data_IF_078659156714
#
_entry.id   IF_078659156714
#
_cell.length_a   1.000
_cell.length_b   1.000
_cell.length_c   1.000
_cell.angle_alpha   90.00
_cell.angle_beta   90.00
_cell.angle_gamma   90.00
#
_symmetry.space_group_name_H-M   'P 1'
#
loop_
_entity.id
_entity.type
_entity.pdbx_description
1 polymer ?
#
# COMPACT_ATOMS: atom_id res chain seq x y z
N UNK A 1 -1.74 -2.05 -31.71
CA UNK A 1 -3.63 -2.73 -30.95
C UNK A 1 -2.47 -3.94 -30.09
N UNK A 2 -1.20 -4.63 -29.84
CA UNK A 2 -1.09 -5.56 -28.58
C UNK A 2 -0.36 -4.61 -27.59
N UNK A 3 0.28 -2.91 -27.76
CA UNK A 3 0.53 -2.27 -26.91
C UNK A 3 -0.75 -1.67 -26.16
N UNK A 4 -2.09 -1.21 -26.41
CA UNK A 4 -3.41 -0.89 -26.40
C UNK A 4 -3.79 -2.10 -24.90
N UNK A 5 -3.85 -3.57 -25.42
CA UNK A 5 -4.10 -4.79 -24.81
C UNK A 5 -3.38 -4.74 -23.66
N UNK A 6 -2.25 -4.70 -23.35
CA UNK A 6 -0.98 -4.70 -22.69
C UNK A 6 -1.17 -3.87 -21.56
N UNK A 7 -1.11 -2.74 -21.83
CA UNK A 7 -1.77 -1.75 -21.09
C UNK A 7 -2.85 -1.81 -19.90
N UNK A 8 -4.19 -1.95 -21.01
CA UNK A 8 -5.50 -2.43 -20.37
C UNK A 8 -5.04 -3.28 -19.36
N UNK A 9 -4.60 -4.50 -19.34
CA UNK A 9 -4.16 -5.58 -18.25
C UNK A 9 -3.19 -5.29 -17.38
N UNK A 10 -2.70 -4.33 -18.04
CA UNK A 10 -1.82 -3.66 -16.37
C UNK A 10 -2.32 -3.04 -15.60
N UNK A 11 -3.44 -1.91 -16.37
CA UNK A 11 -3.93 -1.42 -15.19
C UNK A 11 -4.96 -1.97 -14.43
N UNK A 12 -5.61 -2.80 -14.92
CA UNK A 12 -6.45 -3.94 -14.62
C UNK A 12 -5.82 -4.48 -13.37
N UNK A 13 -4.97 -5.40 -13.42
CA UNK A 13 -4.32 -5.86 -12.24
C UNK A 13 -3.42 -5.02 -11.40
N UNK A 14 -2.82 -3.74 -11.31
CA UNK A 14 -2.93 -2.94 -10.40
C UNK A 14 -4.15 -2.35 -9.81
N UNK A 15 -5.19 -1.83 -10.53
CA UNK A 15 -6.87 -1.84 -10.27
C UNK A 15 -7.02 -2.98 -9.02
N UNK A 16 -6.83 -4.43 -9.38
CA UNK A 16 -7.03 -5.23 -8.76
C UNK A 16 -6.79 -5.38 -7.45
N UNK A 17 -4.86 -5.24 -7.57
CA UNK A 17 -4.47 -5.31 -6.15
C UNK A 17 -5.15 -4.64 -5.15
N UNK A 18 -4.88 -3.36 -6.03
CA UNK A 18 -5.81 -1.89 -4.51
C UNK A 18 -7.36 -2.77 -4.08
N UNK A 19 -8.12 -2.87 -4.96
CA UNK A 19 -9.31 -3.53 -4.61
C UNK A 19 -9.02 -4.76 -2.88
N UNK A 20 -8.01 -5.64 -3.65
CA UNK A 20 -8.24 -6.62 -2.85
C UNK A 20 -7.69 -6.21 -1.35
N UNK A 21 -6.84 -4.80 -1.45
CA UNK A 21 -5.97 -4.42 -0.28
C UNK A 21 -7.10 -3.53 0.57
N UNK A 22 -7.77 -2.58 -0.38
CA UNK A 22 -8.78 -2.05 0.06
C UNK A 22 -9.65 -2.61 0.96
N UNK A 23 -10.47 -4.16 0.55
CA UNK A 23 -11.66 -5.10 0.99
C UNK A 23 -10.56 -5.39 2.57
N UNK A 24 -9.92 -6.22 2.12
CA UNK A 24 -9.05 -6.73 3.45
C UNK A 24 -8.89 -5.66 4.36
N UNK A 25 -8.34 -4.54 4.00
CA UNK A 25 -8.27 -3.73 5.25
C UNK A 25 -9.47 -3.31 6.04
N UNK A 26 -10.42 -2.78 5.08
CA UNK A 26 -11.98 -2.42 5.36
C UNK A 26 -12.35 -3.38 6.33
N UNK A 27 -12.41 -4.61 5.64
CA UNK A 27 -13.51 -5.68 6.11
C UNK A 27 -12.81 -6.13 7.46
N UNK A 28 -11.61 -5.87 8.16
CA UNK A 28 -10.84 -5.92 9.25
C UNK A 28 -10.98 -4.96 10.41
N UNK A 29 -10.73 -3.79 9.61
CA UNK A 29 -10.37 -2.56 10.85
C UNK A 29 -11.02 -1.17 10.66
N UNK A 30 -12.12 -1.14 10.06
CA UNK A 30 -13.88 -0.35 9.96
C UNK A 30 -14.19 -0.53 11.17
N UNK A 31 -13.98 -1.37 12.13
CA UNK A 31 -14.58 -1.27 13.40
C UNK A 31 -14.05 -0.69 14.65
N UNK A 32 -12.36 -0.80 13.79
CA UNK A 32 -11.63 0.53 14.45
C UNK A 32 -11.56 1.67 14.20
N UNK A 33 -12.41 2.45 13.20
CA UNK A 33 -11.92 3.87 12.59
C UNK A 33 -11.05 3.72 11.90
N UNK A 34 -10.97 3.00 11.08
CA UNK A 34 -9.47 3.49 10.68
C UNK A 34 -10.14 2.57 9.00
N UNK A 35 -10.41 3.58 7.88
CA UNK A 35 -10.97 2.96 6.52
C UNK A 35 -9.97 3.68 5.44
N UNK A 36 -9.98 2.39 4.31
CA UNK A 36 -8.99 2.31 3.15
C UNK A 36 -10.12 2.62 2.15
N UNK A 37 -9.34 4.01 1.29
CA UNK A 37 -10.26 4.50 0.18
C UNK A 37 -9.19 4.80 -0.45
N UNK A 38 -9.31 5.24 -2.01
CA UNK A 38 -8.66 5.07 -2.53
C UNK A 38 -8.40 6.86 -2.56
N UNK A 39 -6.88 6.96 -2.83
CA UNK A 39 -6.38 7.95 -3.07
C UNK A 39 -6.86 9.49 -3.71
N UNK A 40 -8.09 9.74 -3.77
CA UNK A 40 -8.26 10.80 -4.66
C UNK A 40 -10.15 11.34 -3.92
N UNK A 41 -10.29 12.67 -4.53
CA UNK A 41 -11.53 13.09 -4.44
C UNK A 41 -12.62 12.13 -4.18
N UNK A 42 -12.94 10.82 -5.18
CA UNK A 42 -14.06 10.47 -5.36
C UNK A 42 -13.78 9.18 -3.60
N UNK A 43 -13.01 8.70 -4.23
CA UNK A 43 -12.50 7.67 -3.04
C UNK A 43 -12.98 8.79 -1.26
N UNK A 44 -12.77 9.75 -1.24
CA UNK A 44 -12.81 10.35 0.16
C UNK A 44 -14.41 10.39 0.30
N UNK A 45 -14.68 10.86 -0.66
CA UNK A 45 -16.54 11.21 -0.74
C UNK A 45 -17.62 10.06 -0.18
N UNK A 46 -16.76 8.61 -0.59
CA UNK A 46 -17.35 7.51 -0.14
C UNK A 46 -17.58 7.52 1.59
N UNK A 47 -16.47 8.25 2.36
CA UNK A 47 -17.29 8.56 3.88
C UNK A 47 -16.53 9.58 4.28
N UNK A 48 -16.52 10.64 3.94
CA UNK A 48 -16.71 12.05 3.72
C UNK A 48 -17.91 12.74 3.05
N UNK A 49 -18.77 13.25 4.18
CA UNK A 49 -19.53 14.35 3.14
C UNK A 49 -19.18 15.99 3.02
N UNK A 50 -18.40 16.27 3.64
CA UNK A 50 -17.87 17.89 3.69
C UNK A 50 -17.09 17.90 3.23
N UNK A 51 -17.46 18.27 1.49
CA UNK A 51 -16.44 18.78 0.62
C UNK A 51 -15.36 19.64 0.95
N UNK A 52 -15.40 20.89 1.59
CA UNK A 52 -14.66 21.97 2.29
C UNK A 52 -13.67 20.52 2.92
N UNK A 53 -13.79 19.61 3.78
CA UNK A 53 -12.91 19.03 4.49
C UNK A 53 -12.29 18.17 3.51
N UNK A 54 -12.85 17.35 2.57
CA UNK A 54 -12.22 16.64 1.07
C UNK A 54 -10.84 17.49 0.74
N UNK A 55 -11.98 18.88 0.05
CA UNK A 55 -10.54 19.30 -0.49
C UNK A 55 -9.13 19.90 0.03
N UNK A 56 -9.51 20.23 1.67
CA UNK A 56 -8.60 20.62 2.69
C UNK A 56 -7.03 19.16 2.45
N UNK A 57 -7.92 17.92 2.91
CA UNK A 57 -7.24 16.51 2.93
C UNK A 57 -6.21 16.24 1.58
N UNK A 58 -7.21 16.94 0.13
CA UNK A 58 -6.13 16.58 -0.90
C UNK A 58 -5.26 17.79 -1.17
N UNK A 59 -5.79 18.70 -0.38
CA UNK A 59 -4.42 19.83 -0.84
C UNK A 59 -3.34 19.66 0.22
N UNK A 60 -3.49 19.12 1.19
CA UNK A 60 -2.82 19.01 2.07
C UNK A 60 -1.50 17.82 2.10
N UNK A 61 -2.02 16.66 0.92
CA UNK A 61 -1.43 16.03 0.20
C UNK A 61 -0.33 16.53 -1.15
N UNK A 62 -0.92 17.56 -1.14
CA UNK A 62 0.52 17.85 -2.55
C UNK A 62 1.22 18.53 -1.93
N UNK A 63 2.33 18.35 -3.13
CA UNK A 63 3.38 18.49 -2.86
C UNK A 63 3.91 19.68 -4.05
N UNK A 64 4.71 20.80 -3.43
CA UNK A 64 5.17 21.72 -4.38
C UNK A 64 6.31 21.09 -5.61
N UNK A 65 5.67 21.40 -6.42
CA UNK A 65 6.61 21.00 -7.81
C UNK A 65 7.00 22.13 -8.72
N UNK A 66 8.83 22.35 -8.47
CA UNK A 66 9.19 23.36 -9.31
C UNK A 66 9.00 23.30 -11.00
N UNK A 67 8.60 24.30 -11.92
CA UNK A 67 9.14 24.27 -13.16
C UNK A 67 10.08 24.88 -13.88
N UNK A 68 10.71 24.41 -14.56
CA UNK A 68 12.38 25.94 -14.33
C UNK A 68 11.80 26.33 -15.87
N UNK A 69 11.42 25.86 -16.45
CA UNK A 69 10.98 26.39 -17.90
C UNK A 69 10.15 27.45 -18.07
N UNK A 70 8.94 27.21 -17.10
CA UNK A 70 8.27 28.56 -17.39
C UNK A 70 8.54 29.25 -15.84
N UNK A 71 9.28 28.99 -14.36
CA UNK A 71 9.80 29.39 -13.16
C UNK A 71 8.24 29.60 -12.35
N UNK A 72 7.60 28.82 -12.79
CA UNK A 72 6.40 28.69 -12.03
C UNK A 72 6.60 27.85 -10.92
N UNK A 73 6.18 27.40 -9.63
CA UNK A 73 6.20 26.54 -9.17
C UNK A 73 3.84 26.11 -8.78
N UNK A 74 4.10 24.63 -9.06
CA UNK A 74 3.11 23.84 -9.20
C UNK A 74 2.92 23.20 -8.00
N UNK A 75 1.20 22.79 -7.46
CA UNK A 75 1.11 22.00 -6.32
C UNK A 75 0.39 20.29 -7.32
N UNK A 76 1.15 19.35 -6.91
CA UNK A 76 1.23 17.99 -7.70
C UNK A 76 0.72 17.33 -6.84
N UNK A 77 0.28 16.10 -7.01
CA UNK A 77 -0.54 15.07 -6.55
C UNK A 77 0.45 13.55 -6.37
N UNK A 78 0.80 13.54 -5.15
CA UNK A 78 2.10 11.99 -4.94
C UNK A 78 0.87 10.94 -5.64
N UNK A 79 2.21 10.13 -6.03
CA UNK A 79 1.25 8.52 -6.67
C UNK A 79 0.29 8.13 -5.18
N UNK A 80 -0.69 8.39 -4.89
CA UNK A 80 -1.11 7.60 -3.64
C UNK A 80 -2.23 6.68 -4.19
N UNK A 81 -1.98 5.54 -4.16
CA UNK A 81 -3.25 4.39 -4.84
C UNK A 81 -4.18 4.23 -3.46
N UNK A 82 -3.85 4.17 -2.30
CA UNK A 82 -5.37 4.42 -1.57
C UNK A 82 -4.62 4.89 -0.02
N UNK A 83 -5.64 5.68 0.07
CA UNK A 83 -5.30 6.80 2.09
C UNK A 83 -5.94 5.73 2.94
N UNK A 84 -5.22 5.65 4.20
CA UNK A 84 -5.47 5.29 5.49
C UNK A 84 -6.25 6.32 5.99
N UNK A 85 -7.19 6.26 6.16
CA UNK A 85 -8.55 7.15 7.09
C UNK A 85 -8.46 6.74 8.45
N UNK A 86 -8.26 7.64 9.53
CA UNK A 86 -8.94 7.81 10.81
C UNK A 86 -10.14 8.54 11.13
N UNK A 87 -10.92 8.11 12.15
CA UNK A 87 -12.09 9.10 12.06
C UNK A 87 -11.81 9.13 13.53
N UNK A 88 -11.34 10.39 14.44
CA UNK A 88 -11.04 10.13 15.72
C UNK A 88 -12.25 11.62 16.14
N UNK A 89 -13.61 11.63 16.69
CA UNK A 89 -14.22 12.23 17.50
C UNK A 89 -14.97 13.10 15.87
N UNK A 90 -15.07 12.63 15.29
CA UNK A 90 -15.93 13.56 13.88
C UNK A 90 -14.68 14.59 13.02
N UNK A 91 -13.61 13.82 13.58
CA UNK A 91 -12.63 14.48 12.86
C UNK A 91 -11.71 13.43 11.79
N UNK A 92 -11.60 13.90 10.46
CA UNK A 92 -10.64 12.48 9.52
C UNK A 92 -9.56 13.37 9.30
N UNK A 93 -8.76 12.25 9.36
CA UNK A 93 -6.88 12.54 8.98
C UNK A 93 -6.55 11.37 8.49
N UNK A 94 -5.34 12.02 7.41
CA UNK A 94 -5.05 10.71 6.86
C UNK A 94 -3.96 10.37 8.03
N UNK A 95 -3.88 8.79 8.43
CA UNK A 95 -2.49 8.36 8.92
C UNK A 95 -1.52 8.12 7.85
N UNK A 96 -1.67 7.37 6.89
CA UNK A 96 -0.31 7.10 5.76
C UNK A 96 -1.34 6.69 4.63
N UNK A 97 -0.45 6.51 3.74
CA UNK A 97 -0.76 5.98 2.33
C UNK A 97 0.02 4.82 2.20
N UNK A 98 -0.94 4.23 1.35
CA UNK A 98 -0.43 2.57 1.01
C UNK A 98 -0.39 2.51 -0.83
N UNK A 99 0.87 2.65 -1.29
CA UNK A 99 1.13 2.63 -2.84
C UNK A 99 0.98 0.89 -2.97
N UNK A 100 0.21 0.77 -4.05
CA UNK A 100 0.03 -0.85 -4.45
C UNK A 100 0.53 -1.11 -5.53
N UNK A 101 1.61 -2.38 -5.74
CA UNK A 101 2.20 -2.04 -6.70
C UNK A 101 2.23 -3.94 -7.24
N UNK A 102 1.93 -4.37 -7.85
CA UNK A 102 1.52 -5.96 -8.60
C UNK A 102 3.68 -6.40 -8.89
N UNK A 103 3.98 -4.87 -9.42
CA UNK A 103 5.17 -5.51 -10.17
C UNK A 103 5.92 -4.63 -9.91
N UNK A 104 7.60 -4.64 -10.09
CA UNK A 104 8.34 -2.60 -9.99
C UNK A 104 8.81 -2.55 -11.03
N UNK A 105 9.66 -3.18 -12.04
CA UNK A 105 10.28 -2.95 -13.29
C UNK A 105 11.11 -1.36 -12.95
N UNK A 106 11.05 -0.35 -13.52
CA UNK A 106 11.41 0.81 -13.47
C UNK A 106 10.05 1.67 -12.53
N UNK A 107 9.03 1.38 -12.14
CA UNK A 107 7.95 2.09 -11.14
C UNK A 107 8.59 2.02 -9.81
N UNK A 108 9.23 1.40 -9.12
CA UNK A 108 10.51 1.34 -7.73
C UNK A 108 11.01 2.81 -7.99
N UNK A 109 11.15 3.79 -8.83
CA UNK A 109 11.62 4.71 -8.59
C UNK A 109 11.17 6.11 -8.23
N UNK A 110 9.66 5.90 -8.71
CA UNK A 110 8.40 6.67 -8.63
C UNK A 110 8.03 6.43 -7.48
N UNK A 111 7.80 5.21 -6.51
CA UNK A 111 7.89 5.03 -5.28
C UNK A 111 8.52 5.89 -4.35
N UNK A 112 9.80 5.54 -4.90
CA UNK A 112 11.09 5.67 -3.84
C UNK A 112 11.01 7.49 -3.99
N UNK A 113 10.87 8.23 -4.89
CA UNK A 113 10.92 9.58 -5.26
C UNK A 113 9.21 10.21 -4.31
N UNK A 114 8.35 9.77 -4.50
CA UNK A 114 7.18 10.08 -3.25
C UNK A 114 7.39 9.87 -1.97
N UNK A 115 7.94 8.74 -1.86
CA UNK A 115 7.92 8.12 -0.38
C UNK A 115 8.97 8.90 0.36
N UNK A 116 10.43 9.52 -0.31
CA UNK A 116 11.25 10.81 -0.16
C UNK A 116 10.30 12.00 -0.05
N UNK A 117 9.71 12.52 -0.72
CA UNK A 117 9.08 13.62 -0.40
C UNK A 117 8.13 13.72 0.60
N UNK A 118 6.77 12.98 0.41
CA UNK A 118 6.21 12.71 1.88
C UNK A 118 6.61 12.80 3.36
N UNK A 119 7.60 12.03 3.32
CA UNK A 119 8.79 11.91 4.26
C UNK A 119 9.71 12.97 4.90
N UNK A 120 9.69 13.94 3.92
CA UNK A 120 10.33 15.17 4.47
C UNK A 120 9.17 16.01 4.16
N UNK A 121 7.88 16.22 3.77
CA UNK A 121 7.30 17.46 3.68
C UNK A 121 6.29 17.12 5.47
N UNK A 122 6.09 15.64 5.37
CA UNK A 122 4.94 15.49 6.52
C UNK A 122 5.44 14.44 7.45
N UNK A 123 4.76 13.98 8.25
CA UNK A 123 4.77 12.56 8.94
C UNK A 123 3.88 11.51 8.42
N UNK A 124 3.17 11.73 7.50
CA UNK A 124 2.51 10.25 7.07
C UNK A 124 3.12 9.57 6.72
N UNK A 125 2.79 8.40 7.19
CA UNK A 125 3.04 6.87 6.92
C UNK A 125 3.27 6.81 5.10
N UNK A 126 4.25 5.93 4.76
CA UNK A 126 3.91 6.05 3.21
C UNK A 126 4.75 4.61 2.98
N UNK A 127 3.93 3.62 2.32
CA UNK A 127 4.06 2.31 3.03
C UNK A 127 3.88 1.52 1.76
N UNK A 128 4.50 0.59 1.53
CA UNK A 128 4.29 -0.32 -0.29
C UNK A 128 3.88 -1.43 0.06
N UNK A 129 2.53 -2.10 -0.75
CA UNK A 129 2.27 -3.40 -0.56
C UNK A 129 2.38 -4.00 -2.10
N UNK A 130 2.80 -5.20 -2.02
CA UNK A 130 3.36 -6.25 -3.36
C UNK A 130 2.85 -6.90 -3.32
N UNK A 131 2.55 -7.85 -4.34
CA UNK A 131 2.57 -9.13 -4.83
C UNK A 131 3.84 -9.73 -5.25
N UNK A 132 5.19 -9.12 -5.74
CA UNK A 132 6.37 -9.54 -6.34
C UNK A 132 6.11 -10.06 -6.99
N UNK A 133 4.85 -9.92 -8.47
CA UNK A 133 4.65 -11.16 -9.00
C UNK A 133 5.59 -12.02 -10.41
N UNK A 134 6.66 -11.37 -10.10
CA UNK A 134 7.67 -12.01 -11.06
C UNK A 134 8.02 -13.12 -10.50
N UNK A 135 8.30 -13.32 -9.35
CA UNK A 135 8.18 -14.64 -8.11
C UNK A 135 7.27 -15.83 -8.95
N UNK A 136 6.32 -15.45 -9.61
CA UNK A 136 5.03 -16.79 -9.70
C UNK A 136 5.36 -16.80 -11.58
N UNK A 137 6.22 -15.98 -12.54
CA UNK A 137 6.57 -16.92 -13.64
C UNK A 137 7.42 -17.95 -14.20
N UNK A 138 6.54 -18.29 -15.15
CA UNK A 138 7.18 -19.42 -15.57
C UNK A 138 7.69 -18.80 -16.82
N UNK A 139 8.86 -19.42 -17.46
CA UNK A 139 10.12 -20.53 -16.54
C UNK A 139 10.88 -20.00 -15.81
N UNK A 140 11.21 -18.51 -15.68
CA UNK A 140 11.63 -18.18 -15.01
C UNK A 140 11.49 -17.11 -13.43
N UNK A 141 10.95 -17.92 -12.55
CA UNK A 141 10.53 -17.20 -11.49
C UNK A 141 11.68 -15.92 -10.93
N UNK A 142 11.59 -14.98 -10.33
CA UNK A 142 12.38 -14.21 -9.69
C UNK A 142 11.95 -13.36 -8.91
N UNK A 143 11.95 -13.12 -7.74
CA UNK A 143 11.72 -11.74 -6.90
C UNK A 143 12.25 -10.83 -7.72
N UNK A 144 11.45 -9.51 -7.36
CA UNK A 144 12.39 -8.43 -7.93
C UNK A 144 12.95 -7.37 -6.41
N UNK A 145 13.04 -8.05 -5.37
CA UNK A 145 13.48 -7.93 -4.49
C UNK A 145 14.25 -8.43 -3.52
N UNK A 146 14.49 -9.64 -4.38
CA UNK A 146 15.79 -10.75 -4.27
C UNK A 146 15.49 -11.75 -3.30
N UNK A 147 16.12 -12.10 -2.86
CA UNK A 147 16.02 -13.28 -1.89
C UNK A 147 15.80 -13.03 -0.10
N UNK A 148 16.93 -12.17 -0.06
CA UNK A 148 17.03 -11.93 1.34
C UNK A 148 17.60 -10.41 1.66
N UNK A 149 17.75 -9.93 2.85
CA UNK A 149 18.23 -8.55 2.82
C UNK A 149 19.72 -8.61 2.27
N UNK A 150 20.21 -9.71 2.71
CA UNK A 150 22.21 -10.12 2.06
C UNK A 150 21.79 -10.03 1.07
N UNK A 151 20.64 -11.08 0.07
CA UNK A 151 20.96 -11.33 -1.37
C UNK A 151 19.58 -10.61 -1.77
N UNK A 152 20.09 -9.07 -1.59
CA UNK A 152 19.01 -7.82 -2.27
C UNK A 152 18.73 -7.57 -3.67
N UNK A 153 17.94 -7.37 -4.00
CA UNK A 153 18.39 -6.79 -5.42
C UNK A 153 18.58 -4.92 -5.60
N UNK A 154 18.76 -4.15 -6.07
CA UNK A 154 18.80 -2.78 -6.35
C UNK A 154 17.30 -1.83 -6.12
N UNK A 155 16.23 -2.47 -6.30
CA UNK A 155 14.52 -2.35 -5.90
C UNK A 155 14.88 -2.72 -4.71
N UNK A 156 15.25 -3.58 -3.59
CA UNK A 156 14.38 -3.53 -2.62
C UNK A 156 15.62 -2.42 -1.68
N UNK A 157 16.55 -2.50 -1.93
CA UNK A 157 17.65 -1.12 -1.17
C UNK A 157 17.08 -0.14 -1.35
N UNK A 158 17.15 0.13 -2.44
CA UNK A 158 15.85 1.79 -2.51
C UNK A 158 15.02 2.27 -1.67
N UNK A 159 13.79 0.57 -2.07
CA UNK A 159 12.50 1.23 -0.93
C UNK A 159 12.60 0.84 0.16
N UNK A 160 13.74 0.11 0.49
CA UNK A 160 13.71 -0.20 2.12
C UNK A 160 14.59 1.23 2.65
N UNK A 161 15.12 1.99 1.78
CA UNK A 161 15.96 3.49 2.59
C UNK A 161 14.59 4.74 2.00
N UNK A 162 13.57 4.23 0.80
CA UNK A 162 12.91 5.70 1.35
C UNK A 162 11.05 5.27 1.52
N UNK A 163 10.83 4.04 1.40
CA UNK A 163 9.49 3.81 2.13
C UNK A 163 9.49 3.16 3.84
N UNK A 164 8.71 3.15 4.32
CA UNK A 164 8.69 2.52 5.87
C UNK A 164 8.95 1.55 5.88
N UNK A 165 7.67 0.89 4.98
CA UNK A 165 7.53 -0.97 5.17
C UNK A 165 7.27 -1.15 3.83
N UNK A 166 7.27 -2.16 3.33
CA UNK A 166 6.96 -2.92 2.35
C UNK A 166 6.49 -4.43 2.31
N UNK A 167 5.20 -4.58 2.01
CA UNK A 167 4.17 -5.47 3.24
C UNK A 167 3.58 -6.36 1.61
N UNK A 168 4.27 -7.73 1.54
CA UNK A 168 4.01 -8.57 0.54
C UNK A 168 2.78 -9.69 1.08
N UNK A 169 1.90 -9.43 -0.49
CA UNK A 169 0.77 -10.39 -0.25
C UNK A 169 1.00 -11.24 -0.96
N UNK A 170 -0.12 -12.46 -0.88
CA UNK A 170 -0.16 -13.23 -1.85
C UNK A 170 -1.47 -12.87 -2.66
N UNK A 171 -1.47 -13.64 -4.63
CA UNK A 171 -2.27 -13.01 -5.47
C UNK A 171 -3.78 -13.49 -5.03
N UNK A 172 -4.79 -12.53 -5.09
CA UNK A 172 -6.00 -13.13 -4.73
C UNK A 172 -6.72 -12.44 -5.93
N UNK A 173 -7.99 -12.86 -6.19
CA UNK A 173 -9.09 -12.38 -6.82
C UNK A 173 -10.00 -11.82 -5.92
N UNK A 174 -10.84 -10.47 -6.33
CA UNK A 174 -11.37 -9.61 -5.43
C UNK A 174 -12.92 -10.76 -4.91
N UNK A 175 -13.04 -11.50 -6.03
CA UNK A 175 -14.59 -12.35 -5.61
C UNK A 175 -13.83 -13.18 -5.48
N UNK A 176 -13.08 -14.05 -5.08
CA UNK A 176 -12.28 -15.20 -4.46
C UNK A 176 -12.77 -15.75 -3.26
N UNK A 177 -13.26 -16.42 -3.19
CA UNK A 177 -13.60 -17.42 -1.91
C UNK A 177 -12.66 -17.54 -0.46
N UNK A 178 -11.61 -18.23 -1.37
CA UNK A 178 -10.27 -18.18 -0.55
C UNK A 178 -9.31 -16.53 0.36
N UNK A 179 -10.39 -15.62 -0.65
CA UNK A 179 -9.74 -14.15 0.19
C UNK A 179 -11.13 -13.94 1.24
N UNK A 180 -12.13 -14.40 1.31
CA UNK A 180 -13.03 -14.62 2.37
C UNK A 180 -12.91 -15.09 3.29
N UNK A 181 -12.34 -16.60 2.94
CA UNK A 181 -11.83 -17.79 3.86
C UNK A 181 -10.69 -17.17 4.88
N UNK A 182 -9.68 -16.85 4.32
CA UNK A 182 -8.44 -15.92 4.79
C UNK A 182 -8.55 -14.40 5.70
N UNK A 183 -9.99 -13.90 5.19
CA UNK A 183 -10.28 -12.33 6.11
C UNK A 183 -11.01 -13.03 7.39
N UNK A 184 -11.52 -14.42 7.21
CA UNK A 184 -12.76 -14.76 8.20
C UNK A 184 -11.28 -15.54 9.70
N UNK A 185 -10.58 -16.09 8.70
CA UNK A 185 -9.33 -17.01 9.79
C UNK A 185 -8.57 -15.70 10.15
N UNK A 186 -8.28 -14.71 9.88
CA UNK A 186 -7.28 -13.71 10.21
C UNK A 186 -8.48 -12.82 11.62
N UNK A 187 -9.53 -12.65 11.29
CA UNK A 187 -10.49 -11.99 12.41
C UNK A 187 -10.48 -12.73 13.95
N UNK A 188 -10.16 -14.35 13.58
CA UNK A 188 -9.83 -14.87 14.83
C UNK A 188 -8.70 -15.00 15.81
N UNK A 189 -7.77 -14.05 15.43
CA UNK A 189 -6.42 -14.09 15.37
C UNK A 189 -6.34 -12.43 16.06
N UNK A 190 -7.34 -11.54 15.62
CA UNK A 190 -7.55 -9.64 15.56
C UNK A 190 -7.20 -9.65 17.03
N UNK A 191 -7.66 -10.53 17.90
CA UNK A 191 -7.84 -10.10 19.44
C UNK A 191 -6.83 -10.93 20.18
N UNK A 192 -5.79 -11.63 19.69
CA UNK A 192 -4.81 -12.40 20.36
C UNK A 192 -3.92 -12.27 19.54
N UNK A 193 -2.70 -10.94 20.81
CA UNK A 193 -1.37 -10.27 20.04
C UNK A 193 -0.60 -11.33 20.14
N UNK A 194 -0.66 -12.53 21.15
CA UNK A 194 0.85 -13.47 20.77
C UNK A 194 0.61 -14.63 19.52
N UNK A 195 -0.37 -14.93 18.87
CA UNK A 195 -0.47 -15.66 17.31
C UNK A 195 -0.03 -14.63 16.68
N UNK A 196 0.31 -15.24 15.59
CA UNK A 196 0.93 -14.24 14.79
C UNK A 196 1.15 -14.91 12.98
N UNK A 197 -0.16 -15.59 12.79
CA UNK A 197 -0.24 -16.23 11.63
C UNK A 197 0.19 -15.56 10.25
N UNK A 198 0.60 -16.03 9.49
CA UNK A 198 1.27 -15.30 7.96
C UNK A 198 -0.05 -16.02 7.40
N UNK A 199 -1.30 -15.49 7.02
CA UNK A 199 -2.42 -15.74 6.22
C UNK A 199 -2.34 -14.79 4.79
N UNK A 200 -2.11 -13.93 4.94
CA UNK A 200 -2.40 -12.97 3.51
C UNK A 200 -0.81 -13.33 2.78
N UNK A 201 0.10 -13.95 3.30
CA UNK A 201 1.36 -14.08 2.08
C UNK A 201 1.51 -15.86 2.17
N UNK A 202 2.07 -16.26 1.52
CA UNK A 202 3.09 -17.32 1.25
C UNK A 202 4.56 -17.82 1.53
N UNK A 203 4.73 -17.55 2.61
CA UNK A 203 6.40 -17.40 2.70
C UNK A 203 7.07 -19.12 2.27
N UNK A 204 6.34 -20.12 2.46
CA UNK A 204 6.74 -21.31 2.20
C UNK A 204 6.59 -21.58 0.24
N UNK A 205 6.84 -20.27 -0.70
CA UNK A 205 6.64 -20.54 -1.76
C UNK A 205 8.39 -20.66 -2.09
N UNK A 206 8.58 -21.21 -3.36
CA UNK A 206 10.11 -21.67 -3.14
C UNK A 206 11.14 -19.99 -3.95
N UNK A 207 10.10 -19.36 -3.99
CA UNK A 207 10.89 -17.91 -4.82
C UNK A 207 10.31 -16.68 -3.90
N UNK A 208 10.02 -17.59 -2.95
CA UNK A 208 9.44 -15.79 -1.85
C UNK A 208 10.78 -15.27 -1.29
N UNK A 209 10.48 -13.85 -1.23
CA UNK A 209 11.55 -12.87 -0.74
C UNK A 209 11.33 -12.93 1.33
N UNK A 210 12.49 -13.37 1.88
CA UNK A 210 12.60 -13.50 2.93
C UNK A 210 12.33 -12.01 3.79
N UNK A 211 11.42 -11.94 4.93
CA UNK A 211 11.38 -11.09 5.71
C UNK A 211 12.46 -10.78 6.70
N UNK A 212 12.40 -8.88 6.80
CA UNK A 212 13.22 -8.49 8.05
C UNK A 212 12.27 -7.30 8.35
N UNK A 213 13.39 -6.61 9.15
CA UNK A 213 12.89 -5.41 9.85
C UNK A 213 11.72 -4.17 8.84
N UNK A 214 12.17 -4.54 7.43
CA UNK A 214 11.37 -3.50 6.61
C UNK A 214 10.73 -4.83 5.64
N UNK A 215 10.93 -5.57 4.97
CA UNK A 215 10.10 -6.50 4.60
C UNK A 215 9.38 -7.24 4.94
N UNK A 216 7.84 -7.17 5.40
CA UNK A 216 7.37 -8.10 6.21
C UNK A 216 6.00 -8.68 5.36
N UNK A 217 5.41 -9.74 6.30
CA UNK A 217 4.16 -10.16 5.56
C UNK A 217 2.77 -8.88 5.85
N UNK A 218 1.89 -9.31 5.19
CA UNK A 218 0.57 -8.22 4.73
C UNK A 218 0.01 -8.13 5.90
N UNK A 219 -0.10 -9.08 6.83
CA UNK A 219 -0.99 -9.33 8.35
C UNK A 219 -0.12 -8.52 9.35
N UNK A 220 1.05 -7.84 8.90
CA UNK A 220 2.02 -7.44 9.86
C UNK A 220 1.10 -5.68 9.60
N UNK A 221 0.75 -5.66 8.11
CA UNK A 221 0.17 -4.22 8.26
C UNK A 221 -1.08 -3.45 8.91
N UNK A 222 -2.12 -4.84 8.87
CA UNK A 222 -3.11 -4.48 9.86
C UNK A 222 -2.85 -4.68 11.12
N UNK A 223 -1.58 -5.12 11.70
CA UNK A 223 -0.96 -4.71 13.54
C UNK A 223 -0.23 -3.36 13.33
N UNK A 224 0.42 -2.98 12.51
CA UNK A 224 1.06 -1.96 12.05
C UNK A 224 0.11 -0.38 12.31
N UNK A 225 -1.01 -0.70 11.46
CA UNK A 225 -2.29 0.63 11.40
C UNK A 225 -3.15 0.65 12.80
N UNK A 226 -3.32 -0.28 13.59
CA UNK A 226 -4.25 -0.67 14.58
C UNK A 226 -2.81 0.12 16.30
N UNK A 227 -1.06 0.25 16.10
CA UNK A 227 -0.45 0.50 16.50
C UNK A 227 -0.61 2.50 16.35
N UNK A 228 -0.53 2.36 14.81
CA UNK A 228 -0.13 4.01 14.75
C UNK A 228 -1.57 4.90 14.84
N UNK A 229 -2.60 4.19 14.68
CA UNK A 229 -3.78 4.82 15.62
C UNK A 229 -3.82 5.43 16.68
N UNK A 230 -2.98 4.32 17.49
CA UNK A 230 -2.92 4.71 19.16
C UNK A 230 -2.03 5.47 19.25
N UNK A 231 -1.16 5.70 18.85
CA UNK A 231 0.18 7.08 18.81
C UNK A 231 -0.82 8.42 18.14
N UNK A 232 -1.19 8.25 17.89
CA UNK A 232 -2.34 9.65 17.46
C UNK A 232 -3.42 9.92 18.35
N UNK A 233 -3.69 9.14 19.93
CA UNK A 233 -3.99 9.80 20.94
C UNK A 233 -2.91 9.76 22.11
#
# INVERSE_FOLDING_TARGET
>A
MLDAEAQALRSSEGRRLEDVVAKILNELLNQFNIYIVRGNSEGLRSIINDQGLIEQIINYNRLPVKRPCDQKQLLDYPDSDLFIMVNSNNTWRVLGIINCKVSFHSRHTMVTFWGLAIRISSNIKYVLVTEDKDQYKNPNPRSELGRSCVNSTSTRRLLESFVDKIYLIKQYQVDNQQLSDDINSFRNYLDNPNDHPIIFDNPEYEFHTEYCLSVRPFDDLIRDLLRWKKDLV
#
